data_IF_564105080833
#
_entry.id   IF_564105080833
#
_cell.length_a   1.000
_cell.length_b   1.000
_cell.length_c   1.000
_cell.angle_alpha   90.00
_cell.angle_beta   90.00
_cell.angle_gamma   90.00
#
_symmetry.space_group_name_H-M   'P 1'
#
loop_
_entity.id
_entity.type
_entity.pdbx_description
1 polymer ?
#
# COMPACT_ATOMS: atom_id res chain seq x y z
N UNK A 1 3.34 12.25 -9.91
CA UNK A 1 4.46 11.85 -8.55
C UNK A 1 5.65 12.04 -8.81
N UNK A 2 6.50 12.40 -7.68
CA UNK A 2 7.97 12.38 -7.41
C UNK A 2 8.01 10.85 -6.88
N UNK A 3 9.26 10.98 -7.09
CA UNK A 3 10.23 9.70 -6.54
C UNK A 3 9.58 9.34 -5.32
N UNK A 4 9.88 10.90 -4.35
CA UNK A 4 9.75 10.92 -2.54
C UNK A 4 8.02 10.90 -2.36
N UNK A 5 7.28 11.12 -3.44
CA UNK A 5 5.78 10.86 -3.23
C UNK A 5 5.37 9.73 -3.26
N UNK A 6 5.90 8.89 -4.36
CA UNK A 6 6.15 7.68 -4.71
C UNK A 6 6.16 6.65 -3.00
N UNK A 7 7.48 6.57 -2.75
CA UNK A 7 7.95 6.19 -1.43
C UNK A 7 7.05 6.35 -0.56
N UNK A 8 6.68 7.60 -0.44
CA UNK A 8 5.48 8.10 0.87
C UNK A 8 4.19 7.10 0.61
N UNK A 9 3.99 7.20 -0.67
CA UNK A 9 2.45 6.14 -0.83
C UNK A 9 3.00 4.88 -0.80
N UNK A 10 3.74 4.17 -1.10
CA UNK A 10 4.09 2.98 -0.53
C UNK A 10 4.04 2.59 0.92
N UNK A 11 5.15 3.30 1.14
CA UNK A 11 5.23 3.36 3.35
C UNK A 11 3.73 2.98 3.55
N UNK A 12 2.95 4.53 3.35
CA UNK A 12 1.58 4.57 3.49
C UNK A 12 0.79 2.93 3.45
N UNK A 13 0.95 2.47 2.09
CA UNK A 13 0.14 1.14 2.03
C UNK A 13 0.56 0.27 2.67
N UNK A 14 1.74 -0.10 3.35
CA UNK A 14 2.52 -1.01 3.97
C UNK A 14 2.15 -0.83 4.89
N UNK A 15 1.68 0.60 6.28
CA UNK A 15 1.10 0.68 7.16
C UNK A 15 -0.43 0.66 7.45
N UNK A 16 -1.18 1.00 6.32
CA UNK A 16 -2.39 0.31 6.12
C UNK A 16 -3.24 -1.11 6.18
N UNK A 17 -1.82 -1.96 5.35
CA UNK A 17 -1.78 -3.07 5.37
C UNK A 17 -1.13 -4.11 6.94
N UNK A 18 -0.53 -3.12 7.69
CA UNK A 18 -0.01 -3.81 8.94
C UNK A 18 -1.03 -3.41 9.87
N UNK A 19 -1.91 -2.36 10.03
CA UNK A 19 -3.11 -1.85 10.42
C UNK A 19 -4.26 -2.94 10.60
N UNK A 20 -4.61 -3.50 9.07
CA UNK A 20 -5.89 -4.38 8.82
C UNK A 20 -5.25 -5.41 9.52
N UNK A 21 -4.05 -6.25 8.87
CA UNK A 21 -3.70 -7.41 9.47
C UNK A 21 -3.72 -7.33 11.10
N UNK A 22 -3.45 -6.40 12.01
CA UNK A 22 -3.32 -6.65 13.40
C UNK A 22 -4.70 -6.53 13.71
N UNK A 23 -5.88 -5.97 13.58
CA UNK A 23 -7.30 -5.85 13.49
C UNK A 23 -7.47 -7.48 13.53
N UNK A 24 -7.16 -7.68 12.39
CA UNK A 24 -8.07 -9.10 12.21
C UNK A 24 -7.30 -10.19 13.28
N UNK A 25 -6.13 -9.96 13.91
CA UNK A 25 -5.46 -10.99 14.90
C UNK A 25 -6.09 -10.69 15.95
N UNK A 26 -6.29 -9.36 16.32
CA UNK A 26 -7.22 -8.74 17.49
C UNK A 26 -8.67 -9.35 17.84
N UNK A 27 -9.14 -10.25 16.73
CA UNK A 27 -10.29 -10.55 16.62
C UNK A 27 -11.47 -8.99 16.08
N UNK A 28 -11.14 -8.43 15.77
CA UNK A 28 -11.49 -6.64 15.25
C UNK A 28 -12.95 -7.23 14.30
N UNK A 29 -14.04 -6.55 14.40
CA UNK A 29 -15.11 -6.78 13.96
C UNK A 29 -15.19 -7.01 12.04
N UNK A 30 -16.22 -7.63 11.25
CA UNK A 30 -16.25 -7.56 10.06
C UNK A 30 -16.38 -6.37 9.34
N UNK A 31 -17.13 -5.71 9.93
CA UNK A 31 -16.98 -4.40 9.25
C UNK A 31 -15.82 -3.21 10.04
N UNK A 32 -15.40 -3.10 10.60
CA UNK A 32 -14.46 -2.93 11.13
C UNK A 32 -13.27 -3.34 10.36
N UNK A 33 -13.13 -4.50 9.22
CA UNK A 33 -12.00 -4.80 9.07
C UNK A 33 -12.30 -5.00 7.64
N UNK A 34 -13.56 -4.70 7.37
CA UNK A 34 -13.77 -3.54 5.71
C UNK A 34 -13.94 -2.24 5.77
N UNK A 35 -13.97 -1.99 6.29
CA UNK A 35 -13.56 -0.47 6.38
C UNK A 35 -11.55 -0.29 6.93
N UNK A 36 -10.88 -1.15 7.40
CA UNK A 36 -10.04 -1.30 7.08
C UNK A 36 -9.04 -1.06 5.85
N UNK A 37 -9.73 -3.03 5.40
CA UNK A 37 -9.65 -2.64 3.81
C UNK A 37 -9.89 -1.94 2.51
N UNK A 38 -10.85 -1.21 2.79
CA UNK A 38 -11.48 0.03 1.97
C UNK A 38 -10.15 0.95 2.36
N UNK A 39 -9.54 1.45 3.22
CA UNK A 39 -8.77 1.97 3.55
C UNK A 39 -7.42 1.81 2.59
N UNK A 40 -6.77 0.25 2.95
CA UNK A 40 -5.55 -0.02 2.00
C UNK A 40 -5.87 0.02 0.99
N UNK A 41 -7.05 -0.51 0.30
CA UNK A 41 -7.22 -0.52 -1.08
C UNK A 41 -7.34 0.96 -1.66
N UNK A 42 -7.72 1.70 -1.21
CA UNK A 42 -7.20 3.35 -1.58
C UNK A 42 -6.00 3.57 -1.71
N UNK A 43 -5.13 3.11 -0.66
CA UNK A 43 -3.38 3.51 -0.55
C UNK A 43 -2.82 2.49 -2.00
N UNK A 44 -3.92 1.38 -1.79
CA UNK A 44 -2.88 0.71 -3.03
C UNK A 44 -2.90 1.39 -4.41
N UNK A 45 -4.42 1.95 -4.69
CA UNK A 45 -4.78 2.76 -6.10
C UNK A 45 -3.45 4.17 -6.21
N UNK A 46 -3.97 4.66 -5.09
CA UNK A 46 -2.61 6.04 -4.97
C UNK A 46 -1.15 5.66 -5.72
N UNK A 47 -0.87 4.41 -5.06
CA UNK A 47 0.50 4.01 -5.10
C UNK A 47 0.58 3.58 -6.59
N UNK A 48 -0.39 2.69 -6.97
CA UNK A 48 -0.60 2.06 -8.37
C UNK A 48 -0.41 3.08 -9.38
N UNK A 49 -1.40 4.46 -9.31
CA UNK A 49 -1.67 5.64 -10.35
C UNK A 49 -0.43 6.47 -10.28
N UNK A 50 0.74 6.65 -8.90
CA UNK A 50 2.04 7.13 -8.68
C UNK A 50 2.72 6.36 -9.60
N UNK A 51 3.11 5.35 -9.82
CA UNK A 51 4.29 3.58 -10.32
C UNK A 51 3.95 3.74 -11.74
N UNK A 52 2.53 4.06 -11.76
CA UNK A 52 2.22 4.54 -13.76
C UNK A 52 2.89 5.37 -14.18
N UNK A 53 3.11 6.80 -13.43
CA UNK A 53 3.80 7.88 -13.96
C UNK A 53 5.24 8.15 -13.47
N UNK A 54 5.92 7.24 -12.82
CA UNK A 54 6.94 7.02 -12.27
C UNK A 54 7.91 6.65 -13.44
N UNK A 55 9.26 6.80 -14.01
CA UNK A 55 9.91 6.32 -14.88
C UNK A 55 10.65 4.79 -14.45
N UNK A 56 10.06 3.40 -15.01
CA UNK A 56 10.92 2.19 -14.23
C UNK A 56 12.10 1.90 -14.08
N UNK A 57 12.97 2.60 -13.76
CA UNK A 57 14.03 2.56 -14.09
C UNK A 57 14.33 2.65 -11.74
N UNK A 58 13.14 2.93 -11.39
CA UNK A 58 13.29 3.13 -9.93
C UNK A 58 12.11 2.13 -9.38
N UNK A 59 11.33 1.69 -10.32
CA UNK A 59 11.05 0.23 -9.79
C UNK A 59 11.47 -1.13 -9.41
N UNK A 60 12.60 -1.40 -10.79
CA UNK A 60 13.61 -2.15 -11.02
C UNK A 60 14.81 -2.63 -9.78
N UNK A 61 15.43 -0.99 -8.87
CA UNK A 61 16.18 -1.31 -8.06
C UNK A 61 15.71 -2.03 -6.57
N UNK A 62 14.53 -1.96 -6.16
CA UNK A 62 13.96 -2.17 -4.92
C UNK A 62 13.64 -3.29 -4.59
N UNK A 63 12.99 -3.86 -5.77
CA UNK A 63 12.06 -5.34 -5.27
C UNK A 63 12.49 -6.33 -6.43
N UNK A 64 13.40 -6.95 -6.14
CA UNK A 64 13.69 -8.40 -6.31
C UNK A 64 12.89 -9.30 -5.96
N UNK A 65 11.94 -9.67 -6.70
CA UNK A 65 10.83 -10.88 -5.86
C UNK A 65 9.59 -10.48 -6.10
N UNK A 66 8.99 -10.29 -7.24
CA UNK A 66 7.28 -11.02 -7.09
C UNK A 66 7.76 -11.70 -8.31
N UNK A 67 8.26 -13.53 -8.62
CA UNK A 67 7.95 -14.15 -9.57
C UNK A 67 7.22 -15.80 -9.02
#
# INVERSE_FOLDING_TARGET
MTPAELEHAHQRMQQRWYELVQAEQQGASTHELERLYDRYMRSVEVYNQGSKSCPVKYQERRFPGVA
#
